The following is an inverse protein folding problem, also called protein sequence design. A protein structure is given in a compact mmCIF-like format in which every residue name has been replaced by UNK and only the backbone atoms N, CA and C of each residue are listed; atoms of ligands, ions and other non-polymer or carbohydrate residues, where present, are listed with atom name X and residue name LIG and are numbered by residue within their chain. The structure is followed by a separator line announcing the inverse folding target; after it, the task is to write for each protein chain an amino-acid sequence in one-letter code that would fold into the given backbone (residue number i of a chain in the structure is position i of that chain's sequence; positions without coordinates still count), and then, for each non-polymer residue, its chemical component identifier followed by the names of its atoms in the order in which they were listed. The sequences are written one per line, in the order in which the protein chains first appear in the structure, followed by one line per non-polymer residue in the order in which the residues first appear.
data_IF_637396512841
#
_entry.id   IF_637396512841
#
_cell.length_a   1.000
_cell.length_b   1.000
_cell.length_c   1.000
_cell.angle_alpha   90.00
_cell.angle_beta   90.00
_cell.angle_gamma   90.00
#
_symmetry.space_group_name_H-M   'P 1'
#
loop_
_entity.id
_entity.type
_entity.pdbx_description
1 polymer ?
#
# COMPACT_ATOMS: atom_id res chain seq x y z
N UNK A 1 20.46 11.49 17.66
CA UNK A 1 20.01 9.94 17.18
C UNK A 1 20.43 8.96 16.42
N UNK A 2 21.57 8.13 17.05
CA UNK A 2 22.16 7.86 16.31
C UNK A 2 21.64 6.69 15.13
N UNK A 3 20.35 6.33 15.34
CA UNK A 3 19.42 5.75 14.30
C UNK A 3 19.08 5.81 13.13
N UNK A 4 19.15 7.54 13.34
CA UNK A 4 19.17 8.42 11.98
C UNK A 4 20.28 9.43 11.38
N UNK A 5 21.58 8.69 11.89
CA UNK A 5 22.88 9.57 11.77
C UNK A 5 23.97 8.93 11.57
N UNK A 6 23.89 7.05 11.77
CA UNK A 6 24.41 6.19 11.87
C UNK A 6 24.43 5.49 9.95
N UNK A 7 24.94 5.52 8.92
CA UNK A 7 24.53 4.60 7.58
C UNK A 7 24.16 2.69 8.54
N UNK A 8 23.25 2.52 7.91
CA UNK A 8 22.90 1.45 8.30
C UNK A 8 23.43 0.15 8.15
N UNK A 9 24.64 -0.05 7.16
CA UNK A 9 25.02 -1.19 7.55
C UNK A 9 26.17 -0.91 8.11
N UNK A 10 26.43 -0.02 9.27
CA UNK A 10 27.31 0.53 10.24
C UNK A 10 26.86 -0.62 11.58
N UNK A 11 25.60 -0.22 11.51
CA UNK A 11 24.95 -1.25 12.41
C UNK A 11 25.09 -3.05 12.28
N UNK A 12 25.16 -3.29 11.02
CA UNK A 12 25.51 -4.83 11.32
C UNK A 12 26.42 -5.16 11.46
N UNK A 13 27.69 -4.26 11.32
CA UNK A 13 29.34 -4.26 11.52
C UNK A 13 29.41 -4.14 12.62
N UNK A 14 28.32 -3.42 13.55
CA UNK A 14 28.81 -3.34 15.64
C UNK A 14 28.00 -5.05 15.83
N UNK A 15 27.29 -5.47 14.79
CA UNK A 15 26.61 -6.82 15.52
C UNK A 15 27.54 -7.81 15.28
N UNK A 16 28.41 -7.89 14.32
CA UNK A 16 29.53 -8.77 13.69
C UNK A 16 30.31 -8.47 15.13
N UNK A 17 30.64 -6.75 14.93
CA UNK A 17 32.04 -7.21 16.05
C UNK A 17 31.69 -7.39 17.99
N UNK A 18 30.52 -7.42 17.97
CA UNK A 18 30.17 -7.83 18.97
C UNK A 18 29.90 -9.39 19.29
N UNK A 19 29.86 -9.96 18.40
CA UNK A 19 29.59 -11.49 18.38
C UNK A 19 31.66 -11.86 18.77
N UNK A 20 32.09 -11.23 17.98
CA UNK A 20 33.03 -11.77 17.95
C UNK A 20 34.16 -10.66 19.11
N UNK A 21 34.04 -10.05 19.45
CA UNK A 21 34.42 -9.09 20.95
C UNK A 21 33.14 -8.66 21.71
N UNK A 22 33.12 -9.31 22.83
CA UNK A 22 32.08 -9.12 23.56
C UNK A 22 32.50 -7.42 24.52
N UNK A 23 33.69 -7.12 24.41
CA UNK A 23 33.76 -6.17 24.55
C UNK A 23 33.47 -4.59 24.03
N UNK A 24 32.91 -4.97 23.02
CA UNK A 24 31.51 -3.79 22.20
C UNK A 24 30.39 -3.53 22.97
N UNK A 25 30.31 -4.73 24.07
CA UNK A 25 28.96 -4.43 24.65
C UNK A 25 28.25 -2.98 25.10
N UNK A 26 29.31 -1.47 25.10
CA UNK A 26 29.02 -0.71 25.31
C UNK A 26 28.46 -0.08 24.19
N UNK A 27 28.63 -0.35 23.26
CA UNK A 27 28.36 0.47 21.88
C UNK A 27 27.08 -0.29 21.69
N UNK A 28 27.01 -1.83 21.66
CA UNK A 28 25.67 -2.02 21.83
C UNK A 28 24.55 -1.56 22.60
N UNK A 29 24.89 -1.51 23.75
CA UNK A 29 23.54 -1.24 24.66
C UNK A 29 22.99 0.55 24.16
N UNK A 30 24.20 1.23 23.47
CA UNK A 30 23.61 2.36 22.90
C UNK A 30 23.26 2.66 21.51
N UNK A 31 23.79 1.52 20.57
CA UNK A 31 23.00 1.32 19.78
C UNK A 31 21.32 0.71 20.29
N UNK A 32 21.15 -0.03 20.89
CA UNK A 32 19.90 -0.55 21.05
C UNK A 32 18.75 0.59 21.22
N UNK A 33 19.62 1.96 22.68
CA UNK A 33 19.08 2.31 23.48
C UNK A 33 18.29 3.88 21.88
N UNK A 34 19.54 3.92 21.14
CA UNK A 34 19.10 4.91 19.95
C UNK A 34 18.19 3.64 19.28
N UNK A 35 17.78 2.81 18.89
CA UNK A 35 16.84 2.07 18.00
C UNK A 35 15.22 1.95 19.10
N UNK A 36 15.63 1.73 20.47
CA UNK A 36 14.27 2.25 21.23
C UNK A 36 13.78 3.73 20.93
N UNK A 37 15.02 4.70 21.30
CA UNK A 37 14.38 6.16 21.22
C UNK A 37 13.80 6.01 19.47
N UNK A 38 14.03 5.50 18.87
CA UNK A 38 13.53 5.82 17.33
C UNK A 38 12.17 5.45 16.80
N UNK A 39 12.13 4.09 17.58
CA UNK A 39 10.86 3.26 17.52
C UNK A 39 9.77 4.38 18.48
N UNK A 40 9.82 4.56 19.44
CA UNK A 40 9.22 5.78 20.88
C UNK A 40 8.98 7.09 19.85
N UNK A 41 10.15 7.69 18.70
CA UNK A 41 9.58 8.76 18.21
C UNK A 41 8.47 8.53 17.08
N UNK A 42 8.77 7.38 16.02
CA UNK A 42 7.84 6.83 14.68
C UNK A 42 6.43 6.52 15.34
N UNK A 43 6.34 6.02 16.43
CA UNK A 43 5.28 5.97 17.08
C UNK A 43 4.05 6.73 17.67
N UNK A 44 4.89 7.95 18.25
CA UNK A 44 4.24 9.35 18.57
C UNK A 44 4.47 10.11 17.27
N UNK A 45 4.64 9.95 16.44
CA UNK A 45 4.65 10.70 14.77
C UNK A 45 3.33 10.25 14.03
N UNK A 46 3.28 9.24 14.25
CA UNK A 46 1.96 8.26 13.66
C UNK A 46 0.80 9.24 14.75
N UNK A 47 0.78 8.89 15.88
CA UNK A 47 -0.06 8.88 17.22
C UNK A 47 -0.21 10.61 16.61
N UNK A 48 0.92 11.79 16.60
CA UNK A 48 -0.08 12.77 16.27
C UNK A 48 -0.51 12.67 14.32
N UNK A 49 -0.08 12.68 13.84
CA UNK A 49 -0.81 12.58 12.48
C UNK A 49 -1.92 12.30 12.39
N UNK A 50 -2.83 10.43 13.02
CA UNK A 50 -3.91 9.99 13.15
C UNK A 50 -4.78 11.28 13.85
N UNK A 51 -4.30 12.28 15.22
CA UNK A 51 -4.59 12.97 15.53
C UNK A 51 -5.33 14.13 14.66
N UNK A 52 -4.51 14.99 13.66
CA UNK A 52 -4.45 15.75 12.52
C UNK A 52 -5.66 15.38 11.35
N UNK A 53 -5.11 14.18 10.89
CA UNK A 53 -6.18 13.59 10.24
C UNK A 53 -7.26 13.45 10.76
N UNK A 54 -7.45 12.98 11.48
CA UNK A 54 -9.47 13.32 12.89
C UNK A 54 -9.97 14.09 12.53
N UNK A 55 -9.09 15.63 13.52
CA UNK A 55 -9.32 16.56 12.89
C UNK A 55 -9.98 17.53 11.98
N UNK A 56 -8.86 16.96 10.93
CA UNK A 56 -9.42 17.22 9.73
C UNK A 56 -10.61 16.80 8.89
N UNK A 57 -11.21 15.30 9.42
CA UNK A 57 -11.60 14.80 8.58
C UNK A 57 -13.09 15.04 9.38
N UNK A 58 -13.24 15.54 10.68
CA UNK A 58 -14.18 16.08 11.45
C UNK A 58 -14.61 17.72 10.79
N UNK A 59 -13.52 18.53 10.85
CA UNK A 59 -14.02 19.75 10.07
C UNK A 59 -14.12 19.70 9.00
N UNK A 60 -14.39 18.85 8.07
CA UNK A 60 -14.83 18.37 6.57
C UNK A 60 -15.94 17.76 6.55
N UNK A 61 -16.52 17.22 7.70
CA UNK A 61 -17.61 16.74 7.67
C UNK A 61 -18.59 17.99 8.52
N UNK A 62 -18.38 19.09 8.83
CA UNK A 62 -18.85 20.16 9.50
C UNK A 62 -19.15 20.91 8.21
N UNK A 63 -18.32 21.35 7.78
CA UNK A 63 -18.66 22.21 6.19
C UNK A 63 -19.90 21.87 5.19
N UNK A 64 -19.81 20.01 5.29
CA UNK A 64 -20.24 19.21 4.42
C UNK A 64 -21.72 19.13 4.97
N UNK A 65 -22.00 19.11 5.75
CA UNK A 65 -23.24 19.40 6.90
C UNK A 65 -23.72 20.99 7.01
N UNK A 66 -23.29 21.78 6.50
CA UNK A 66 -23.76 23.70 6.95
C UNK A 66 -23.97 24.02 4.93
N UNK A 67 -25.54 23.86 4.70
CA UNK A 67 -26.02 24.22 3.71
C UNK A 67 -25.39 25.61 3.98
N UNK A 68 -25.28 26.21 2.99
CA UNK A 68 -25.54 27.98 2.87
C UNK A 68 -26.32 28.74 2.99
N UNK A 69 -26.62 28.99 4.05
CA UNK A 69 -27.56 30.14 4.70
C UNK A 69 -27.49 31.45 3.67
N UNK A 70 -27.73 31.68 3.09
CA UNK A 70 -27.62 32.90 1.88
C UNK A 70 -26.91 33.93 2.87
N UNK A 71 -25.85 34.38 2.39
CA UNK A 71 -25.36 35.71 3.18
C UNK A 71 -26.24 36.66 2.11
N UNK A 72 -27.43 36.99 2.44
CA UNK A 72 -28.03 37.95 1.73
C UNK A 72 -27.57 39.53 2.49
N UNK A 73 -26.16 39.33 2.82
CA UNK A 73 -25.64 40.56 3.85
C UNK A 73 -25.63 41.71 2.86
N UNK A 74 -26.54 42.82 2.89
CA UNK A 74 -27.12 43.72 2.50
C UNK A 74 -26.38 44.87 2.45
N UNK A 75 -25.12 45.38 1.78
CA UNK A 75 -24.32 46.77 1.55
C UNK A 75 -25.36 47.58 1.06
N UNK A 76 -25.86 49.13 1.95
CA UNK A 76 -26.50 49.94 1.37
C UNK A 76 -25.19 51.37 0.84
N UNK A 77 -25.79 51.32 -0.19
CA UNK A 77 -25.32 52.69 -1.00
C UNK A 77 -25.63 52.65 -2.15
N UNK A 78 -27.06 53.14 -2.55
CA UNK A 78 -26.90 54.76 -2.76
C UNK A 78 -26.40 55.50 -3.63
N UNK A 79 -27.09 55.26 -4.82
CA UNK A 79 -27.40 57.32 -5.64
C UNK A 79 -28.10 56.49 -7.10
N UNK A 80 -28.91 57.90 -7.76
CA UNK A 80 -29.79 57.68 -8.21
C UNK A 80 -28.93 57.85 -9.70
N UNK A 81 -29.67 57.61 -10.17
CA UNK A 81 -31.20 58.45 -11.11
C UNK A 81 -31.51 57.43 -12.41
N UNK A 82 -33.39 57.30 -12.76
CA UNK A 82 -33.50 56.81 -14.17
C UNK A 82 -33.87 57.80 -14.96
N UNK A 83 -33.57 56.45 -16.58
CA UNK A 83 -34.58 56.88 -17.53
C UNK A 83 -35.64 55.77 -18.16
N UNK A 84 -36.92 55.53 -18.82
CA UNK A 84 -37.10 54.78 -19.19
C UNK A 84 -37.10 54.49 -20.64
N UNK A 85 -36.88 53.00 -21.44
CA UNK A 85 -37.91 53.17 -22.81
C UNK A 85 -37.87 51.49 -23.14
N UNK A 86 -39.01 51.52 -23.39
CA UNK A 86 -39.90 50.41 -24.15
C UNK A 86 -39.09 49.41 -24.70
N UNK A 87 -40.03 48.05 -24.41
CA UNK A 87 -39.87 46.77 -25.51
C UNK A 87 -39.39 46.15 -26.20
N UNK A 88 -39.61 44.65 -26.32
CA UNK A 88 -39.63 43.53 -27.35
C UNK A 88 -38.28 43.41 -27.89
N UNK A 89 -37.96 42.26 -28.58
CA UNK A 89 -38.55 40.92 -27.94
C UNK A 89 -37.74 40.17 -28.70
N UNK A 90 -37.75 38.30 -28.53
CA UNK A 90 -37.27 37.12 -29.17
C UNK A 90 -36.11 36.79 -29.19
N UNK A 91 -36.39 35.52 -27.83
CA UNK A 91 -35.14 34.39 -29.03
C UNK A 91 -34.55 34.30 -30.04
N UNK A 92 -33.03 33.42 -29.35
CA UNK A 92 -32.29 33.15 -30.36
C UNK A 92 -31.99 31.48 -29.81
N UNK A 93 -32.38 30.66 -30.70
CA UNK A 93 -31.88 29.51 -30.14
C UNK A 93 -30.76 28.76 -31.07
N UNK A 94 -29.82 28.21 -30.54
CA UNK A 94 -29.00 27.22 -31.81
C UNK A 94 -27.76 26.69 -30.00
N UNK A 95 -27.68 25.40 -30.33
CA UNK A 95 -26.90 24.53 -29.91
C UNK A 95 -25.52 24.59 -30.41
N UNK A 96 -24.12 24.31 -29.61
CA UNK A 96 -22.96 24.30 -30.14
C UNK A 96 -22.74 23.00 -31.16
N UNK A 97 -22.92 22.81 -31.77
CA UNK A 97 -21.71 21.59 -32.56
C UNK A 97 -20.43 21.28 -32.27
N UNK A 98 -19.85 20.23 -32.34
CA UNK A 98 -18.16 20.21 -31.99
C UNK A 98 -17.72 19.40 -33.39
N UNK A 99 -16.32 20.05 -33.79
CA UNK A 99 -14.86 19.38 -34.89
C UNK A 99 -13.71 20.60 -34.19
N UNK A 100 -12.60 20.43 -34.66
CA UNK A 100 -12.27 18.93 -34.92
C UNK A 100 -10.69 19.12 -34.58
N UNK A 101 -9.88 18.03 -35.00
CA UNK A 101 -8.19 18.06 -35.00
C UNK A 101 -7.08 18.77 -35.63
N UNK A 102 -5.91 18.27 -35.53
CA UNK A 102 -4.83 18.70 -36.84
C UNK A 102 -3.76 20.18 -36.38
N UNK A 103 -2.96 20.12 -35.90
CA UNK A 103 -1.42 19.01 -36.55
C UNK A 103 -0.72 20.16 -37.67
N UNK A 104 0.53 20.12 -37.29
CA UNK A 104 1.72 20.79 -38.20
C UNK A 104 2.94 20.33 -37.49
N UNK A 105 4.37 20.51 -38.43
CA UNK A 105 5.28 19.54 -38.34
C UNK A 105 6.35 20.28 -39.02
N UNK A 106 7.80 20.05 -38.98
CA UNK A 106 8.80 20.20 -39.65
C UNK A 106 9.52 21.19 -39.59
N UNK A 107 10.86 21.75 -39.10
CA UNK A 107 11.72 21.15 -39.49
C UNK A 107 12.89 20.71 -38.27
N UNK A 108 13.96 21.10 -37.84
CA UNK A 108 15.35 20.30 -38.84
C UNK A 108 16.00 22.04 -39.31
N UNK A 109 17.25 22.27 -39.12
CA UNK A 109 19.02 21.51 -38.91
C UNK A 109 19.67 22.50 -38.24
N UNK A 110 21.00 22.13 -38.19
CA UNK A 110 21.75 21.09 -38.01
C UNK A 110 23.44 21.03 -37.05
N UNK A 111 23.88 20.28 -37.18
CA UNK A 111 25.74 20.63 -36.64
C UNK A 111 25.57 21.61 -35.06
N UNK A 112 26.78 21.64 -34.54
CA UNK A 112 27.62 20.68 -34.20
C UNK A 112 28.97 21.20 -33.77
N UNK A 113 29.06 20.60 -32.31
CA UNK A 113 30.65 20.71 -31.52
C UNK A 113 30.83 20.44 -30.78
N UNK A 114 31.82 19.38 -30.37
CA UNK A 114 32.47 18.83 -29.02
C UNK A 114 33.34 19.33 -28.27
N UNK A 115 32.84 19.25 -26.84
CA UNK A 115 34.10 19.89 -26.15
C UNK A 115 33.60 18.82 -24.53
N UNK A 116 34.84 18.59 -23.48
CA UNK A 116 34.61 17.63 -22.64
C UNK A 116 34.11 18.59 -21.17
N UNK A 117 33.37 17.62 -20.68
CA UNK A 117 32.94 18.83 -19.65
C UNK A 117 32.86 16.94 -18.47
N UNK A 118 33.70 17.24 -17.43
CA UNK A 118 33.19 16.24 -16.20
C UNK A 118 32.32 17.00 -15.06
N UNK A 119 31.17 16.31 -14.63
CA UNK A 119 30.90 16.45 -13.35
C UNK A 119 29.78 15.80 -12.94
N UNK A 120 29.66 15.87 -11.25
CA UNK A 120 28.98 15.09 -10.48
C UNK A 120 27.84 15.02 -10.18
N UNK A 121 26.85 14.12 -10.94
CA UNK A 121 25.08 14.80 -10.04
C UNK A 121 24.86 14.26 -8.97
N UNK A 122 25.43 15.30 -7.54
CA UNK A 122 25.05 14.99 -6.37
C UNK A 122 23.74 14.83 -6.31
N UNK A 123 23.17 13.92 -5.39
CA UNK A 123 21.99 13.64 -4.86
C UNK A 123 21.74 14.91 -3.89
N UNK A 124 20.74 15.83 -4.13
CA UNK A 124 20.66 17.10 -3.51
C UNK A 124 19.55 16.72 -2.40
N UNK A 125 19.86 16.73 -1.05
CA UNK A 125 19.00 16.65 -0.21
C UNK A 125 17.91 17.58 0.57
N UNK A 126 16.93 17.18 0.88
CA UNK A 126 16.44 18.92 1.45
C UNK A 126 16.67 18.59 2.68
N UNK A 127 16.75 19.59 3.63
CA UNK A 127 17.15 19.64 5.05
C UNK A 127 17.16 21.20 5.25
N UNK A 128 16.56 21.23 6.97
CA UNK A 128 16.45 22.12 7.68
C UNK A 128 15.00 22.58 7.62
N UNK A 129 14.50 23.12 9.05
CA UNK A 129 13.19 23.46 9.13
C UNK A 129 12.91 24.93 8.83
N UNK A 130 11.58 25.02 8.18
CA UNK A 130 11.13 26.75 7.93
C UNK A 130 10.24 27.06 9.37
N UNK A 131 10.67 27.81 9.96
CA UNK A 131 10.06 28.27 11.63
C UNK A 131 8.76 28.99 10.78
N UNK A 132 8.14 28.91 11.21
CA UNK A 132 6.40 30.11 10.59
C UNK A 132 6.45 30.56 11.70
N UNK A 133 6.19 32.10 11.14
CA UNK A 133 6.07 33.79 11.89
C UNK A 133 4.53 33.53 12.77
N UNK A 134 4.35 34.17 14.15
CA UNK A 134 2.89 34.20 14.49
C UNK A 134 2.15 35.25 13.33
N UNK A 135 1.14 34.56 12.99
CA UNK A 135 0.28 35.62 12.35
C UNK A 135 -1.13 35.15 11.33
N UNK A 136 -0.53 33.96 10.89
CA UNK A 136 -1.80 33.43 9.56
C UNK A 136 -2.33 32.20 10.55
N UNK A 137 -3.40 31.47 10.12
CA UNK A 137 -4.23 30.91 10.45
C UNK A 137 -3.93 29.66 9.40
N UNK A 138 -3.19 28.36 9.25
CA UNK A 138 -2.88 27.46 8.29
C UNK A 138 -4.02 26.97 7.86
N UNK A 139 -4.27 27.08 6.58
CA UNK A 139 -5.42 26.56 5.59
C UNK A 139 -4.36 25.38 4.98
N UNK A 140 -5.09 24.27 5.47
CA UNK A 140 -4.19 22.93 4.98
C UNK A 140 -2.42 22.31 5.02
N UNK A 141 -2.00 22.81 6.29
CA UNK A 141 -1.01 21.73 7.01
C UNK A 141 -1.60 20.46 6.95
N UNK A 142 -1.04 19.68 6.11
CA UNK A 142 -0.99 18.39 5.75
C UNK A 142 0.20 17.82 6.80
N UNK A 143 0.04 17.10 7.77
CA UNK A 143 1.25 16.01 8.33
C UNK A 143 2.36 15.61 7.53
N UNK A 144 3.46 16.08 7.40
CA UNK A 144 4.77 15.87 7.21
C UNK A 144 6.25 15.85 7.55
N UNK A 145 6.45 14.19 7.62
CA UNK A 145 7.14 13.88 8.38
C UNK A 145 8.19 12.93 7.11
N UNK A 146 10.11 12.71 7.47
CA UNK A 146 10.52 11.77 6.69
C UNK A 146 10.18 10.44 7.12
N UNK A 147 10.05 10.63 8.43
CA UNK A 147 10.20 9.25 9.33
C UNK A 147 8.86 8.20 9.42
N UNK A 148 7.94 9.02 9.11
CA UNK A 148 6.57 8.54 9.27
C UNK A 148 5.51 9.42 7.89
N UNK A 149 4.40 8.58 6.92
CA UNK A 149 3.55 8.99 6.62
C UNK A 149 2.44 8.00 6.93
N UNK A 150 1.40 9.23 7.21
CA UNK A 150 -0.45 8.21 7.13
C UNK A 150 -0.93 7.14 6.60
N UNK A 151 -1.89 6.71 6.96
CA UNK A 151 -2.20 5.38 6.23
C UNK A 151 -0.59 4.57 5.46
N UNK A 152 0.30 4.47 5.92
CA UNK A 152 1.65 3.29 5.72
C UNK A 152 1.97 2.73 7.27
N UNK A 153 2.55 1.83 7.10
CA UNK A 153 3.03 0.94 8.25
C UNK A 153 3.99 2.08 9.04
N UNK A 154 4.23 2.02 9.93
CA UNK A 154 5.60 2.53 10.51
C UNK A 154 7.11 1.64 10.32
N UNK A 155 7.92 2.29 9.86
CA UNK A 155 9.00 1.14 9.65
C UNK A 155 10.14 1.10 11.21
N UNK A 156 9.32 -0.02 12.33
CA UNK A 156 10.06 0.47 13.93
C UNK A 156 11.46 -0.42 13.65
N UNK A 157 12.54 -0.13 14.69
CA UNK A 157 13.92 -0.53 14.60
C UNK A 157 14.11 -1.25 16.03
N UNK A 158 14.53 -2.01 16.11
CA UNK A 158 15.15 -2.71 17.27
C UNK A 158 16.62 -3.01 16.91
N UNK A 159 17.54 -4.02 17.55
CA UNK A 159 19.00 -4.20 17.47
C UNK A 159 19.57 -5.26 18.08
N UNK A 160 19.69 -6.61 17.84
CA UNK A 160 19.14 -7.68 18.30
C UNK A 160 20.98 -8.66 17.71
N UNK A 161 21.73 -8.20 18.08
CA UNK A 161 22.89 -9.19 17.38
C UNK A 161 23.03 -10.78 17.21
N UNK A 162 22.26 -11.44 16.40
CA UNK A 162 22.13 -12.45 15.91
C UNK A 162 23.20 -13.27 15.83
N UNK A 163 23.64 -14.52 16.78
CA UNK A 163 24.90 -15.68 16.20
C UNK A 163 24.51 -16.11 14.83
N UNK A 164 23.50 -16.33 14.35
CA UNK A 164 22.94 -17.54 13.19
C UNK A 164 22.80 -16.23 11.78
N UNK A 165 23.08 -14.87 11.86
CA UNK A 165 23.66 -14.03 10.38
C UNK A 165 22.21 -13.97 9.83
N UNK A 166 22.24 -14.12 8.67
CA UNK A 166 21.34 -13.62 7.94
C UNK A 166 19.67 -13.52 8.44
N UNK A 167 19.54 -14.46 8.66
CA UNK A 167 18.22 -15.35 9.49
C UNK A 167 18.24 -15.19 10.38
N UNK A 168 16.83 -14.82 11.40
CA UNK A 168 16.37 -14.26 12.96
C UNK A 168 16.19 -16.00 13.03
N UNK A 169 16.06 -16.37 14.20
CA UNK A 169 16.04 -17.60 14.76
C UNK A 169 14.82 -17.13 16.10
N UNK A 170 13.76 -17.84 16.23
CA UNK A 170 12.78 -17.93 17.23
C UNK A 170 13.77 -16.86 18.48
N UNK A 171 14.30 -17.67 19.00
CA UNK A 171 15.07 -16.52 20.22
C UNK A 171 15.93 -15.80 19.75
N UNK A 172 15.86 -15.01 18.53
CA UNK A 172 15.95 -13.39 18.12
C UNK A 172 15.05 -12.81 18.04
N UNK A 173 13.92 -13.65 17.28
CA UNK A 173 12.47 -12.77 17.64
C UNK A 173 12.56 -12.12 18.52
N UNK A 174 12.61 -13.35 20.17
CA UNK A 174 11.45 -13.01 21.16
C UNK A 174 13.01 -12.22 21.62
N UNK A 175 13.92 -11.79 21.43
CA UNK A 175 14.93 -10.56 22.10
C UNK A 175 14.53 -9.56 21.05
N UNK A 176 14.04 -9.91 20.12
CA UNK A 176 13.17 -8.26 19.09
C UNK A 176 12.46 -7.83 20.15
N UNK A 177 11.21 -8.91 20.61
CA UNK A 177 10.19 -8.32 20.94
C UNK A 177 10.58 -7.58 22.19
N UNK A 178 11.29 -8.68 23.38
CA UNK A 178 12.34 -7.71 24.75
C UNK A 178 12.30 -6.08 24.23
N UNK A 179 12.92 -6.28 23.36
CA UNK A 179 13.57 -4.87 22.89
C UNK A 179 12.28 -3.94 22.81
N UNK A 180 10.91 -4.30 22.09
CA UNK A 180 9.85 -3.42 22.29
C UNK A 180 9.41 -3.04 23.58
N UNK A 181 9.61 -4.29 24.31
CA UNK A 181 8.92 -4.25 25.50
C UNK A 181 9.95 -3.19 26.83
N UNK A 182 11.05 -3.41 26.41
CA UNK A 182 12.12 -2.60 26.71
C UNK A 182 12.03 -0.85 26.27
N UNK A 183 11.78 -0.60 25.15
CA UNK A 183 11.35 0.59 24.99
C UNK A 183 10.21 0.91 25.13
N UNK A 184 8.85 0.27 26.38
CA UNK A 184 7.44 0.59 26.57
C UNK A 184 6.27 0.97 25.82
N UNK A 185 6.83 0.49 24.53
CA UNK A 185 5.49 0.48 23.05
C UNK A 185 4.49 -0.55 22.58
N UNK A 186 5.06 -1.60 23.46
CA UNK A 186 4.26 -2.54 22.90
C UNK A 186 2.62 -2.41 23.30
N UNK A 187 2.14 -1.37 23.91
CA UNK A 187 0.77 -1.03 24.05
C UNK A 187 0.64 -0.18 22.59
N UNK A 188 1.00 0.74 22.30
CA UNK A 188 1.15 1.65 20.91
C UNK A 188 0.95 0.67 19.59
N UNK A 189 1.35 -0.43 19.77
CA UNK A 189 1.59 -1.28 18.38
C UNK A 189 0.23 -2.03 17.68
N UNK A 190 0.08 -2.12 16.81
CA UNK A 190 -1.33 -2.70 15.49
C UNK A 190 -0.63 -3.59 14.92
N UNK A 191 -1.21 -4.56 14.18
CA UNK A 191 -0.87 -5.33 13.87
C UNK A 191 -1.40 -4.99 12.02
N UNK A 192 0.00 -5.12 11.61
CA UNK A 192 0.58 -4.79 10.48
C UNK A 192 1.68 -3.60 10.08
N UNK A 193 1.69 -3.32 11.58
CA UNK A 193 3.53 -2.67 12.01
C UNK A 193 4.44 -3.38 11.63
N UNK A 194 5.11 -2.55 10.57
CA UNK A 194 6.81 -3.64 10.66
C UNK A 194 7.64 -3.13 11.74
N UNK A 195 8.64 -3.79 11.95
CA UNK A 195 9.92 -3.78 13.05
C UNK A 195 10.94 -4.35 12.03
N UNK A 196 12.24 -4.12 12.05
CA UNK A 196 13.17 -4.31 11.23
C UNK A 196 14.34 -4.68 12.68
N UNK A 197 14.99 -5.66 12.98
CA UNK A 197 16.59 -6.09 13.37
C UNK A 197 17.44 -4.96 12.66
N UNK A 198 17.80 -4.09 12.80
CA UNK A 198 19.00 -3.33 12.27
C UNK A 198 20.13 -4.27 12.38
N UNK A 199 20.34 -4.57 13.21
CA UNK A 199 21.94 -5.59 12.95
C UNK A 199 22.15 -6.66 12.42
N UNK A 200 21.00 -7.22 11.47
CA UNK A 200 20.92 -7.86 10.09
C UNK A 200 21.40 -7.60 9.16
N UNK A 201 21.06 -6.06 9.43
CA UNK A 201 21.63 -5.40 7.97
C UNK A 201 20.39 -4.79 7.16
N UNK A 202 20.32 -4.72 5.64
CA UNK A 202 19.48 -3.86 5.00
C UNK A 202 19.20 -4.76 3.50
N UNK A 203 20.04 -5.82 3.68
CA UNK A 203 19.51 -6.89 2.08
C UNK A 203 18.53 -6.87 2.00
N UNK A 204 17.68 -7.02 0.42
CA UNK A 204 15.88 -7.19 0.85
C UNK A 204 14.81 -6.74 1.60
N UNK A 205 14.53 -7.52 2.54
CA UNK A 205 13.53 -7.73 3.78
C UNK A 205 14.36 -8.41 4.62
N UNK A 206 15.38 -9.01 4.87
CA UNK A 206 15.96 -9.10 6.19
C UNK A 206 16.38 -8.56 7.41
N UNK A 207 16.03 -9.37 8.49
CA UNK A 207 15.30 -8.85 9.50
C UNK A 207 14.14 -8.45 9.66
N UNK A 208 13.29 -8.24 8.74
CA UNK A 208 12.31 -7.63 9.02
C UNK A 208 10.44 -8.69 9.27
N UNK A 209 10.51 -8.42 10.44
CA UNK A 209 9.19 -8.67 10.93
C UNK A 209 8.02 -8.31 10.54
N UNK A 210 6.72 -8.57 11.07
CA UNK A 210 5.31 -7.98 11.08
C UNK A 210 4.78 -8.62 12.66
N UNK A 211 4.23 -7.10 13.21
CA UNK A 211 3.18 -7.22 14.40
C UNK A 211 2.29 -7.99 14.02
N UNK A 212 1.66 -8.98 14.22
CA UNK A 212 0.13 -9.48 14.09
C UNK A 212 -0.61 -9.19 15.40
N UNK A 213 -0.04 -8.03 16.49
CA UNK A 213 -1.08 -7.77 17.44
C UNK A 213 -0.83 -8.56 18.67
N UNK A 214 0.21 -9.19 18.90
CA UNK A 214 0.73 -10.03 19.99
C UNK A 214 2.00 -10.56 19.90
N UNK A 215 2.62 -10.90 18.72
CA UNK A 215 3.60 -11.21 18.23
C UNK A 215 4.80 -10.96 17.18
N UNK A 216 5.71 -10.59 17.62
CA UNK A 216 6.61 -10.41 15.86
C UNK A 216 6.63 -11.75 15.18
N UNK A 217 6.27 -11.51 13.79
CA UNK A 217 6.25 -13.02 12.87
C UNK A 217 6.79 -12.15 11.65
N UNK A 218 7.92 -13.76 10.94
CA UNK A 218 7.96 -13.42 9.97
C UNK A 218 7.23 -12.93 8.10
N UNK A 219 8.24 -12.74 7.73
CA UNK A 219 7.76 -12.68 6.14
C UNK A 219 7.01 -13.86 5.32
N UNK A 220 5.88 -14.11 4.52
CA UNK A 220 6.12 -15.40 3.72
C UNK A 220 6.67 -15.49 2.66
N UNK A 221 7.56 -16.61 2.40
CA UNK A 221 8.30 -16.44 1.13
C UNK A 221 8.00 -17.40 0.38
N UNK A 222 6.97 -17.96 0.30
CA UNK A 222 5.94 -18.76 -0.35
C UNK A 222 6.06 -18.14 -2.07
N UNK A 223 5.78 -17.17 -1.86
CA UNK A 223 5.97 -16.47 -3.36
C UNK A 223 6.38 -15.55 -3.52
N UNK A 224 7.91 -15.04 -2.62
CA UNK A 224 8.74 -13.97 -3.27
C UNK A 224 9.97 -14.47 -2.13
N UNK A 225 11.21 -14.60 -2.55
CA UNK A 225 12.27 -14.66 -1.96
C UNK A 225 12.56 -13.68 -1.32
N UNK A 226 11.88 -12.57 -1.27
CA UNK A 226 12.58 -11.60 -0.27
C UNK A 226 11.15 -11.62 0.76
N UNK A 227 10.39 -12.19 1.03
CA UNK A 227 9.37 -12.46 1.72
C UNK A 227 7.83 -11.32 1.03
N UNK A 228 6.84 -11.74 1.09
CA UNK A 228 5.47 -10.85 1.57
C UNK A 228 4.94 -10.99 2.50
N UNK A 229 3.67 -10.56 2.66
CA UNK A 229 2.75 -10.38 4.00
C UNK A 229 2.43 -11.30 4.73
N UNK A 230 2.41 -12.23 5.68
CA UNK A 230 1.53 -13.39 6.02
C UNK A 230 0.10 -13.46 5.57
N UNK A 231 -0.49 -14.42 5.24
CA UNK A 231 -1.78 -14.20 4.89
C UNK A 231 -2.90 -14.55 5.68
N UNK A 232 -3.17 -14.66 7.37
CA UNK A 232 -3.87 -14.06 8.40
C UNK A 232 -4.15 -12.59 8.44
N UNK A 233 -3.46 -11.47 8.14
CA UNK A 233 -3.21 -10.18 7.58
C UNK A 233 -4.32 -9.48 6.82
N UNK A 234 -5.41 -9.45 7.12
CA UNK A 234 -6.37 -9.47 5.97
C UNK A 234 -6.08 -7.79 5.20
N UNK A 235 -5.75 -8.34 3.67
CA UNK A 235 -5.14 -6.93 3.07
C UNK A 235 -6.03 -6.16 2.74
N UNK A 236 -7.68 -6.26 2.67
CA UNK A 236 -8.45 -5.08 2.37
C UNK A 236 -8.45 -4.30 3.65
N UNK A 237 -7.99 -4.53 4.79
CA UNK A 237 -8.58 -3.69 6.33
C UNK A 237 -6.58 -2.92 5.90
N UNK A 238 -6.13 -3.11 5.22
CA UNK A 238 -4.66 -2.01 4.84
C UNK A 238 -4.93 -0.85 3.59
N UNK A 239 -4.57 0.54 3.19
CA UNK A 239 -4.43 0.86 2.47
C UNK A 239 -3.93 0.09 0.96
N UNK A 240 -3.45 -0.15 -0.50
CA UNK A 240 -3.01 -0.75 -1.11
C UNK A 240 -1.84 -0.32 -0.92
N UNK A 241 -1.32 0.59 -0.74
CA UNK A 241 0.19 1.46 -0.65
C UNK A 241 0.71 1.63 0.44
N UNK A 242 0.21 0.71 1.95
CA UNK A 242 -0.12 0.98 2.85
C UNK A 242 2.10 0.34 3.86
N UNK A 243 2.13 -0.92 3.07
CA UNK A 243 3.46 -1.23 3.02
C UNK A 243 4.63 -0.98 2.38
N UNK A 244 4.16 0.02 1.19
CA UNK A 244 4.84 0.32 0.02
C UNK A 244 6.53 0.99 0.51
N UNK A 245 7.48 0.63 0.35
CA UNK A 245 8.87 1.00 0.38
C UNK A 245 8.93 0.42 1.75
N UNK A 246 8.51 -0.47 2.74
CA UNK A 246 8.38 -0.45 3.78
C UNK A 246 8.80 -1.79 4.23
N UNK A 247 7.69 -3.02 3.63
CA UNK A 247 8.24 -4.20 2.99
C UNK A 247 8.55 -3.85 1.29
N UNK A 248 9.60 -4.01 0.87
CA UNK A 248 10.40 -4.43 -0.48
C UNK A 248 9.60 -5.12 -1.35
N UNK A 249 9.50 -5.25 -2.57
CA UNK A 249 8.99 -5.95 -3.57
C UNK A 249 10.12 -6.44 -4.37
N UNK A 250 10.63 -7.51 -5.14
CA UNK A 250 11.69 -7.43 -6.22
C UNK A 250 10.90 -7.64 -7.40
N UNK A 251 11.83 -8.04 -8.35
CA UNK A 251 11.45 -7.87 -10.14
C UNK A 251 10.30 -6.77 -10.56
N UNK A 252 9.15 -6.96 -10.56
CA UNK A 252 8.39 -6.22 -11.13
C UNK A 252 7.76 -4.91 -10.42
N UNK A 253 7.76 -5.35 -9.21
CA UNK A 253 7.43 -4.32 -8.22
C UNK A 253 6.23 -4.35 -7.25
N UNK A 254 5.18 -5.59 -8.16
CA UNK A 254 4.03 -6.04 -7.75
C UNK A 254 4.16 -7.05 -6.34
N UNK A 255 3.34 -6.43 -5.39
CA UNK A 255 3.24 -7.28 -3.83
C UNK A 255 2.18 -8.05 -4.19
N UNK A 256 2.39 -9.54 -3.72
CA UNK A 256 1.49 -10.47 -2.77
C UNK A 256 0.14 -9.77 -2.06
N UNK A 257 -0.69 -10.18 -1.93
CA UNK A 257 -2.23 -10.00 -1.24
C UNK A 257 -3.00 -11.11 -1.25
N UNK A 258 -3.63 -11.27 -0.09
CA UNK A 258 -4.44 -12.01 0.63
C UNK A 258 -5.98 -12.05 0.50
N UNK A 259 -6.62 -11.86 -0.03
CA UNK A 259 -8.06 -11.39 -0.42
C UNK A 259 -9.13 -12.54 -1.15
N UNK A 260 -9.84 -12.43 0.19
CA UNK A 260 -11.21 -12.97 -0.22
C UNK A 260 -12.29 -12.26 -1.15
N UNK A 261 -12.11 -12.70 -2.86
CA UNK A 261 -13.18 -12.38 -3.90
C UNK A 261 -14.65 -12.74 -3.58
N UNK A 262 -14.73 -14.04 -3.09
CA UNK A 262 -16.06 -14.58 -2.87
C UNK A 262 -17.43 -13.94 -2.70
N UNK A 263 -17.25 -12.92 -2.09
CA UNK A 263 -18.32 -12.06 -1.70
C UNK A 263 -18.76 -11.38 -2.99
N UNK A 264 -18.23 -11.20 -3.55
CA UNK A 264 -18.19 -10.41 -5.31
C UNK A 264 -18.80 -11.89 -6.69
N UNK A 265 -18.47 -12.80 -6.08
CA UNK A 265 -18.38 -13.49 -7.41
C UNK A 265 -19.62 -13.57 -8.52
N UNK A 266 -20.69 -13.29 -8.23
CA UNK A 266 -21.82 -12.30 -8.97
C UNK A 266 -21.47 -11.43 -9.87
N UNK A 267 -21.06 -10.94 -9.16
CA UNK A 267 -20.37 -9.41 -10.21
C UNK A 267 -19.09 -9.63 -10.85
N UNK A 268 -18.03 -9.93 -10.22
CA UNK A 268 -16.77 -11.15 -11.54
C UNK A 268 -17.73 -11.89 -11.97
N UNK A 269 -18.74 -12.95 -12.20
CA UNK A 269 -19.23 -13.80 -13.28
C UNK A 269 -19.97 -13.05 -13.92
N UNK A 270 -20.55 -11.97 -14.08
CA UNK A 270 -21.44 -11.35 -14.69
C UNK A 270 -20.41 -10.16 -15.65
N UNK A 271 -19.52 -9.79 -15.55
CA UNK A 271 -18.08 -8.52 -15.56
C UNK A 271 -17.55 -9.61 -16.88
N UNK A 272 -17.55 -10.65 -16.44
CA UNK A 272 -15.86 -11.94 -17.39
C UNK A 272 -16.27 -11.63 -18.86
N UNK A 273 -14.61 -11.24 -19.11
CA UNK A 273 -14.19 -11.21 -20.57
C UNK A 273 -13.44 -11.80 -20.84
N UNK A 274 -13.02 -12.50 -22.31
CA UNK A 274 -11.66 -12.79 -22.69
C UNK A 274 -11.30 -11.77 -23.78
N UNK A 275 -10.11 -11.39 -23.06
CA UNK A 275 -9.20 -10.01 -23.84
C UNK A 275 -7.77 -10.53 -24.44
N UNK A 276 -7.35 -9.88 -25.18
CA UNK A 276 -6.26 -9.76 -26.15
C UNK A 276 -5.35 -8.36 -25.68
N UNK A 277 -4.49 -8.89 -24.62
CA UNK A 277 -3.84 -7.84 -23.74
C UNK A 277 -2.17 -7.98 -24.99
N UNK A 278 -1.66 -6.60 -24.96
CA UNK A 278 -1.17 -6.47 -25.28
C UNK A 278 0.31 -5.97 -24.74
N UNK A 279 0.94 -6.69 -24.33
CA UNK A 279 1.99 -6.30 -23.63
C UNK A 279 3.74 -5.46 -24.01
N UNK A 280 4.32 -4.88 -23.37
CA UNK A 280 5.52 -4.73 -23.61
C UNK A 280 6.92 -5.52 -22.89
N UNK A 281 7.52 -6.57 -23.38
CA UNK A 281 8.30 -7.34 -22.80
C UNK A 281 9.52 -6.93 -22.91
N UNK A 282 10.58 -6.93 -21.69
CA UNK A 282 11.66 -6.85 -21.92
C UNK A 282 12.01 -7.94 -22.53
N UNK A 283 13.27 -8.40 -23.04
CA UNK A 283 14.30 -9.49 -23.46
C UNK A 283 15.25 -9.78 -22.81
N UNK A 284 15.73 -10.64 -22.23
CA UNK A 284 16.96 -10.82 -21.57
C UNK A 284 18.55 -10.03 -22.26
N UNK A 285 18.33 -9.53 -23.55
CA UNK A 285 19.10 -8.59 -23.98
C UNK A 285 19.12 -6.74 -23.84
N UNK A 286 17.91 -6.63 -23.20
CA UNK A 286 17.39 -5.07 -22.98
C UNK A 286 16.31 -4.76 -24.41
N UNK A 287 16.36 -5.45 -25.30
CA UNK A 287 14.78 -5.27 -26.34
C UNK A 287 13.91 -5.56 -25.90
N UNK A 288 12.66 -4.41 -26.33
CA UNK A 288 11.72 -4.33 -25.86
C UNK A 288 10.45 -5.36 -27.27
N UNK A 289 9.92 -5.95 -27.03
CA UNK A 289 9.26 -7.31 -27.71
C UNK A 289 7.94 -7.16 -27.36
N UNK A 290 6.71 -6.74 -28.22
CA UNK A 290 5.30 -6.85 -27.84
C UNK A 290 4.76 -8.07 -28.08
N UNK A 291 4.48 -8.79 -26.55
CA UNK A 291 4.01 -9.96 -26.28
C UNK A 291 2.36 -9.80 -26.59
N UNK A 292 1.68 -10.93 -27.43
CA UNK A 292 -0.01 -10.79 -27.33
C UNK A 292 -0.03 -12.17 -26.47
N UNK A 293 -0.92 -11.80 -25.60
CA UNK A 293 -1.56 -12.48 -24.56
C UNK A 293 -3.09 -12.45 -24.25
N UNK A 294 -3.63 -13.96 -24.36
CA UNK A 294 -5.01 -14.01 -23.79
C UNK A 294 -5.14 -13.50 -22.03
N UNK A 295 -6.17 -13.11 -21.63
CA UNK A 295 -6.29 -12.59 -20.11
C UNK A 295 -7.55 -12.82 -20.21
N UNK A 296 -8.13 -13.54 -19.15
CA UNK A 296 -9.32 -13.49 -18.15
C UNK A 296 -9.51 -11.90 -17.59
N UNK A 297 -10.35 -11.27 -17.98
CA UNK A 297 -10.79 -10.06 -17.01
C UNK A 297 -11.71 -9.93 -16.42
N UNK A 298 -12.53 -9.53 -15.30
CA UNK A 298 -13.15 -9.30 -14.86
C UNK A 298 -13.13 -7.94 -13.57
N UNK A 299 -13.94 -7.64 -12.91
CA UNK A 299 -14.40 -6.60 -12.45
C UNK A 299 -15.49 -6.54 -11.36
N UNK A 300 -15.46 -5.96 -9.86
CA UNK A 300 -16.06 -6.01 -8.96
C UNK A 300 -16.06 -4.33 -8.02
N UNK A 301 -17.26 -4.10 -7.52
CA UNK A 301 -16.98 -2.93 -6.84
C UNK A 301 -16.94 -2.83 -4.92
N UNK A 302 -16.09 -2.61 -4.48
CA UNK A 302 -16.16 -2.15 -3.29
C UNK A 302 -16.62 -0.73 -2.58
N UNK A 303 -17.99 -0.90 -2.15
CA UNK A 303 -18.39 0.56 -1.80
C UNK A 303 -18.59 0.68 -0.46
N UNK A 304 -18.77 1.85 -0.17
CA UNK A 304 -19.34 1.91 1.53
C UNK A 304 -20.60 1.39 2.02
N UNK A 305 -20.77 1.29 2.97
CA UNK A 305 -22.72 0.50 2.98
C UNK A 305 -23.06 1.74 3.65
N UNK A 306 -24.27 1.59 2.62
CA UNK A 306 -25.39 2.57 2.12
C UNK A 306 -25.97 2.94 3.60
N UNK A 307 -25.85 1.90 4.87
CA UNK A 307 -26.04 2.73 6.54
C UNK A 307 -25.13 3.41 6.73
N UNK A 308 -23.70 3.77 6.19
CA UNK A 308 -22.70 4.49 6.61
C UNK A 308 -21.71 3.94 7.50
N UNK A 309 -22.19 2.74 8.25
CA UNK A 309 -21.53 1.13 8.42
C UNK A 309 -20.45 1.24 7.90
N UNK A 310 -19.06 1.08 8.65
CA UNK A 310 -18.05 0.40 7.88
C UNK A 310 -17.69 -1.09 7.39
N UNK A 311 -17.48 -1.40 6.29
CA UNK A 311 -17.14 -2.63 6.03
C UNK A 311 -16.59 -3.76 7.28
N UNK A 312 -16.67 -4.51 7.80
CA UNK A 312 -16.07 -5.31 8.68
C UNK A 312 -15.47 -6.22 7.70
N UNK A 313 -13.80 -6.50 8.00
CA UNK A 313 -13.29 -7.74 7.93
C UNK A 313 -13.39 -8.65 8.63
N UNK A 314 -13.49 -10.20 8.70
CA UNK A 314 -13.03 -11.37 9.98
C UNK A 314 -11.85 -11.35 9.78
N UNK A 315 -11.75 -11.60 10.71
CA UNK A 315 -10.10 -12.26 11.35
C UNK A 315 -10.36 -12.74 12.34
N UNK A 316 -9.26 -13.68 12.84
CA UNK A 316 -8.72 -14.99 13.81
C UNK A 316 -8.54 -13.89 15.13
N UNK A 317 -9.40 -15.01 15.99
CA UNK A 317 -9.68 -13.71 17.42
C UNK A 317 -7.87 -13.67 18.15
N UNK A 318 -6.99 -14.45 17.43
CA UNK A 318 -6.09 -14.09 17.98
C UNK A 318 -4.66 -12.74 17.01
N UNK A 319 -5.39 -12.15 16.00
CA UNK A 319 -4.84 -10.80 15.39
C UNK A 319 -5.56 -10.13 16.47
N UNK A 320 -4.35 -9.30 16.94
CA UNK A 320 -4.78 -8.13 17.95
C UNK A 320 -5.13 -6.46 16.99
N UNK A 321 -4.98 -5.46 17.78
CA UNK A 321 -6.02 -4.15 16.95
C UNK A 321 -5.29 -3.92 16.08
N UNK A 322 -6.24 -4.03 15.07
CA UNK A 322 -6.35 -3.87 13.34
C UNK A 322 -5.90 -2.50 13.00
N UNK A 323 -5.85 -1.92 11.73
CA UNK A 323 -5.32 -0.36 11.11
C UNK A 323 -6.42 0.71 11.47
N UNK A 324 -7.35 0.25 11.91
CA UNK A 324 -8.56 1.11 11.69
C UNK A 324 -8.70 1.89 13.22
N UNK A 325 -9.83 2.86 13.22
CA UNK A 325 -9.42 3.61 14.50
C UNK A 325 -10.26 2.79 15.65
N UNK A 326 -9.68 3.42 16.32
CA UNK A 326 -10.18 2.02 18.35
C UNK A 326 -9.35 0.35 18.08
N UNK A 327 -8.96 0.44 17.19
CA UNK A 327 -8.59 -0.82 16.53
C UNK A 327 -9.01 -1.95 15.86
N UNK A 328 -10.38 -1.62 15.29
CA UNK A 328 -11.42 -2.20 14.48
C UNK A 328 -10.83 -2.70 12.92
N UNK A 329 -10.88 -3.71 12.79
CA UNK A 329 -10.78 -4.83 11.35
C UNK A 329 -11.75 -4.54 10.57
N UNK A 330 -11.41 -3.01 9.33
CA UNK A 330 -12.42 -2.56 8.71
C UNK A 330 -12.10 -2.27 7.04
N UNK A 331 -12.42 -2.43 5.99
CA UNK A 331 -12.21 -2.50 4.81
C UNK A 331 -11.39 -1.05 4.86
N UNK A 332 -10.06 -0.73 4.52
CA UNK A 332 -9.59 0.84 4.44
C UNK A 332 -10.35 1.27 3.36
N UNK A 333 -10.85 2.90 3.10
CA UNK A 333 -11.22 3.56 2.23
C UNK A 333 -10.57 3.78 0.74
N UNK A 334 -9.28 3.08 0.83
CA UNK A 334 -8.60 3.31 -0.60
C UNK A 334 -8.88 1.99 -1.11
N UNK A 335 -9.92 1.02 -0.80
CA UNK A 335 -10.07 -0.05 -1.85
C UNK A 335 -11.29 0.40 -2.20
N UNK A 336 -12.03 1.47 -1.77
CA UNK A 336 -13.27 1.89 -2.10
C UNK A 336 -12.87 2.43 -3.68
N UNK A 337 -14.15 1.86 -4.51
CA UNK A 337 -13.99 2.00 -6.15
C UNK A 337 -14.07 0.52 -6.48
N UNK A 338 -13.68 0.62 -7.79
CA UNK A 338 -13.45 -0.92 -8.77
C UNK A 338 -11.89 -1.68 -8.46
N UNK A 339 -12.21 -3.12 -8.02
CA UNK A 339 -11.39 -3.90 -8.05
C UNK A 339 -11.69 -4.40 -9.70
N UNK A 340 -10.55 -4.98 -10.28
CA UNK A 340 -10.28 -5.45 -11.86
C UNK A 340 -8.72 -6.71 -11.95
N UNK A 341 -9.78 -7.45 -11.74
CA UNK A 341 -9.37 -8.57 -12.04
C UNK A 341 -8.69 -9.62 -12.98
N UNK A 342 -7.62 -9.88 -13.03
CA UNK A 342 -6.97 -10.35 -14.15
C UNK A 342 -6.45 -11.82 -13.87
N UNK A 343 -6.58 -13.05 -14.55
CA UNK A 343 -6.41 -14.11 -14.21
C UNK A 343 -5.92 -14.81 -15.98
N UNK A 344 -5.16 -15.64 -16.09
CA UNK A 344 -4.34 -16.60 -17.45
C UNK A 344 -5.58 -16.56 -18.40
N UNK A 345 -5.24 -16.58 -19.66
CA UNK A 345 -6.40 -16.21 -20.73
C UNK A 345 -6.56 -18.09 -21.72
N UNK A 346 -6.32 -18.95 -20.10
CA UNK A 346 -6.04 -20.48 -20.44
C UNK A 346 -7.66 -20.78 -19.77
N UNK A 347 -8.30 -21.88 -19.98
CA UNK A 347 -9.13 -22.77 -19.35
C UNK A 347 -8.87 -22.97 -18.01
N UNK A 348 -7.42 -22.90 -17.51
CA UNK A 348 -6.69 -23.86 -16.05
C UNK A 348 -7.18 -22.24 -15.66
N UNK A 349 -6.82 -20.96 -15.60
CA UNK A 349 -6.92 -19.45 -15.51
C UNK A 349 -8.52 -19.25 -15.62
N UNK A 350 -9.08 -19.04 -16.04
CA UNK A 350 -10.56 -19.69 -15.78
C UNK A 350 -11.02 -20.11 -14.86
N UNK A 351 -10.83 -21.78 -14.54
CA UNK A 351 -11.13 -22.49 -13.26
C UNK A 351 -10.65 -21.83 -12.08
N UNK A 352 -9.64 -21.30 -12.18
CA UNK A 352 -8.64 -20.73 -10.87
C UNK A 352 -9.92 -19.99 -10.39
N UNK A 353 -10.17 -18.72 -11.37
CA UNK A 353 -11.00 -17.72 -10.80
C UNK A 353 -12.57 -18.04 -10.82
N UNK A 354 -13.04 -19.48 -11.42
CA UNK A 354 -14.26 -19.53 -10.80
C UNK A 354 -14.17 -20.45 -9.42
N UNK A 355 -13.63 -20.99 -9.25
CA UNK A 355 -13.15 -22.23 -7.74
C UNK A 355 -12.73 -20.68 -6.42
N UNK A 356 -12.16 -19.67 -7.12
CA UNK A 356 -12.05 -18.34 -6.38
C UNK A 356 -13.40 -17.61 -5.32
N UNK A 357 -14.63 -17.59 -6.86
CA UNK A 357 -15.62 -17.04 -6.50
C UNK A 357 -16.89 -18.14 -5.83
N UNK A 358 -16.28 -19.72 -5.30
CA UNK A 358 -16.88 -19.92 -4.93
C UNK A 358 -18.81 -20.39 -4.93
N UNK A 359 -18.63 -20.94 -6.37
CA UNK A 359 -19.74 -21.53 -6.77
C UNK A 359 -20.32 -20.18 -7.43
N UNK A 360 -20.54 -18.96 -7.30
CA UNK A 360 -20.88 -18.32 -8.29
C UNK A 360 -21.35 -18.00 -10.05
N UNK A 361 -20.48 -18.88 -10.22
CA UNK A 361 -20.39 -19.27 -11.71
C UNK A 361 -21.09 -20.58 -11.91
N UNK A 362 -22.17 -20.63 -13.32
CA UNK A 362 -22.97 -21.76 -13.33
C UNK A 362 -21.80 -22.94 -13.64
N UNK A 363 -22.86 -24.07 -12.97
CA UNK A 363 -22.02 -25.44 -12.85
C UNK A 363 -22.02 -25.73 -14.56
N UNK A 364 -20.71 -25.79 -15.01
CA UNK A 364 -20.24 -26.61 -15.89
C UNK A 364 -20.50 -27.95 -16.10
N UNK A 365 -20.76 -28.68 -17.10
CA UNK A 365 -20.76 -30.20 -17.39
C UNK A 365 -19.75 -30.66 -17.37
N UNK A 366 -18.22 -30.61 -16.78
CA UNK A 366 -17.03 -31.09 -16.76
C UNK A 366 -17.24 -31.82 -15.28
N UNK A 367 -16.75 -32.89 -15.13
CA UNK A 367 -16.99 -34.40 -14.30
C UNK A 367 -16.80 -33.80 -12.97
N UNK A 368 -17.60 -34.25 -12.30
CA UNK A 368 -17.63 -33.37 -10.99
C UNK A 368 -17.10 -33.92 -9.61
N UNK A 369 -15.52 -33.81 -9.70
CA UNK A 369 -15.05 -33.82 -8.92
C UNK A 369 -15.02 -32.91 -7.86
N UNK A 370 -15.19 -33.45 -6.59
CA UNK A 370 -15.41 -34.68 -5.55
C UNK A 370 -16.08 -34.47 -4.48
N UNK A 371 -16.83 -35.52 -4.21
CA UNK A 371 -17.17 -35.64 -2.82
C UNK A 371 -15.91 -37.13 -2.49
N UNK A 372 -14.95 -36.58 -2.55
CA UNK A 372 -13.67 -36.78 -1.79
C UNK A 372 -13.16 -36.21 -0.29
N UNK A 373 -13.31 -37.02 0.58
CA UNK A 373 -12.81 -36.34 1.73
C UNK A 373 -11.58 -35.89 1.96
N UNK A 374 -11.35 -34.49 1.59
CA UNK A 374 -10.33 -33.72 1.51
C UNK A 374 -9.68 -33.11 2.96
N UNK A 375 -8.26 -33.72 3.50
CA UNK A 375 -8.61 -33.52 4.99
C UNK A 375 -8.38 -32.22 5.10
N UNK A 376 -8.62 -31.74 6.56
CA UNK A 376 -8.94 -30.73 7.13
C UNK A 376 -7.68 -29.55 6.36
N UNK A 377 -6.50 -29.91 6.83
CA UNK A 377 -5.40 -29.57 6.47
C UNK A 377 -5.33 -29.12 5.04
N UNK A 378 -5.49 -29.73 4.26
CA UNK A 378 -5.40 -30.18 2.33
C UNK A 378 -6.65 -28.99 2.21
N UNK A 379 -7.93 -28.90 2.90
CA UNK A 379 -8.63 -27.94 2.16
C UNK A 379 -8.73 -26.59 3.19
N UNK A 380 -7.98 -26.33 4.12
CA UNK A 380 -7.18 -24.68 4.57
C UNK A 380 -6.36 -24.39 3.64
N UNK A 381 -5.38 -25.59 3.13
CA UNK A 381 -4.19 -25.18 2.30
C UNK A 381 -4.66 -24.91 0.69
N UNK A 382 -6.12 -25.12 0.01
CA UNK A 382 -6.91 -25.30 -1.26
C UNK A 382 -7.69 -23.50 -0.51
N UNK A 383 -8.26 -23.35 0.37
CA UNK A 383 -8.77 -22.22 0.54
C UNK A 383 -7.63 -20.77 0.77
N UNK A 384 -6.55 -21.08 1.36
CA UNK A 384 -5.12 -20.30 1.49
C UNK A 384 -5.08 -19.94 0.10
N UNK A 385 -4.74 -20.90 -1.15
CA UNK A 385 -4.42 -20.18 -2.10
C UNK A 385 -5.68 -19.39 -2.70
N UNK A 386 -6.91 -20.50 -2.69
CA UNK A 386 -7.85 -18.83 -3.48
C UNK A 386 -7.90 -17.97 -3.21
N UNK A 387 -7.15 -17.13 -1.70
CA UNK A 387 -7.12 -15.99 -1.74
C UNK A 387 -5.67 -14.96 -2.07
N UNK A 388 -5.07 -16.01 -3.10
CA UNK A 388 -3.48 -15.26 -3.03
C UNK A 388 -3.72 -14.33 -4.35
N UNK A 389 -3.37 -13.14 -4.28
CA UNK A 389 -3.69 -12.29 -5.41
C UNK A 389 -2.07 -11.76 -5.62
N UNK A 390 -1.79 -10.94 -7.06
CA UNK A 390 -0.61 -9.72 -6.99
C UNK A 390 -1.49 -8.11 -7.43
N UNK A 391 -0.96 -7.34 -6.88
CA UNK A 391 -1.29 -6.09 -7.12
C UNK A 391 -0.30 -5.87 -8.07
N UNK A 392 -1.12 -5.18 -9.51
CA UNK A 392 -0.36 -4.63 -10.40
C UNK A 392 -0.34 -3.05 -10.52
N UNK A 393 0.75 -2.67 -9.32
CA UNK A 393 0.76 -0.99 -9.35
C UNK A 393 0.59 -0.52 -10.80
N UNK A 394 1.06 -0.83 -11.76
CA UNK A 394 1.31 -0.28 -13.14
C UNK A 394 0.16 -0.26 -13.97
N UNK A 395 -0.91 -0.53 -13.31
CA UNK A 395 -1.95 -0.59 -13.64
C UNK A 395 -3.08 0.27 -12.65
N UNK A 396 -2.84 -0.10 -11.35
CA UNK A 396 -3.79 0.40 -10.58
C UNK A 396 -3.12 2.09 -10.49
N UNK A 397 -4.47 2.68 -10.41
CA UNK A 397 -4.96 4.01 -10.21
C UNK A 397 -6.35 4.38 -9.19
N UNK A 398 -5.75 5.75 -8.33
CA UNK A 398 -7.01 5.61 -7.34
C UNK A 398 -8.82 5.97 -7.76
N UNK A 399 -9.32 5.15 -6.76
CA UNK A 399 -10.49 4.53 -7.40
C UNK A 399 -10.51 2.94 -7.66
N UNK A 400 -9.54 2.66 -8.49
CA UNK A 400 -9.49 1.42 -9.30
C UNK A 400 -8.11 0.84 -9.20
N UNK A 401 -8.16 -0.65 -8.82
CA UNK A 401 -7.39 -1.01 -8.15
C UNK A 401 -7.23 -2.59 -8.77
N UNK A 402 -6.09 -2.63 -9.83
CA UNK A 402 -6.01 -4.28 -10.65
C UNK A 402 -5.08 -5.10 -9.60
N UNK A 403 -5.70 -6.41 -9.60
CA UNK A 403 -5.22 -7.86 -9.15
C UNK A 403 -5.34 -8.46 -10.26
N UNK A 404 -4.15 -9.50 -9.73
CA UNK A 404 -3.78 -10.43 -10.65
C UNK A 404 -3.99 -12.05 -10.12
N UNK A 405 -4.92 -13.35 -10.71
CA UNK A 405 -4.76 -14.23 -9.77
C UNK A 405 -3.17 -15.08 -9.75
N UNK A 406 -2.52 -15.50 -8.75
CA UNK A 406 -1.49 -15.79 -8.32
C UNK A 406 -1.37 -17.59 -8.67
N UNK A 407 -0.76 -17.89 -9.84
CA UNK A 407 -0.87 -19.63 -10.05
C UNK A 407 0.28 -20.18 -9.17
N UNK A 408 -0.46 -21.94 -9.16
CA UNK A 408 0.64 -22.39 -8.40
C UNK A 408 2.32 -22.38 -9.20
N UNK A 409 2.08 -22.27 -10.50
CA UNK A 409 3.49 -22.46 -11.06
C UNK A 409 4.52 -21.03 -10.79
N UNK A 410 3.77 -19.93 -9.85
CA UNK A 410 4.47 -18.59 -9.47
C UNK A 410 4.91 -19.35 -7.53
N UNK A 411 4.41 -20.40 -7.23
CA UNK A 411 5.04 -20.40 -6.04
C UNK A 411 6.78 -21.24 -5.90
N UNK A 412 7.22 -20.33 -5.01
CA UNK A 412 8.76 -21.05 -4.82
C UNK A 412 8.90 -22.27 -4.62
N UNK A 413 9.08 -23.31 -5.48
CA UNK A 413 9.78 -24.72 -4.82
C UNK A 413 10.36 -24.47 -3.89
N UNK A 414 10.34 -25.09 -2.29
CA UNK A 414 11.18 -25.35 -1.60
C UNK A 414 12.49 -25.60 -1.93
N UNK A 415 14.12 -25.49 -1.58
CA UNK A 415 15.08 -25.52 -1.99
C UNK A 415 15.24 -27.22 -1.82
#
# INVERSE_FOLDING_TARGET
MHAVSLPQHQFARYADMYLHDRRQREVVRSLQAACRSYTRVVLRLRAQAEAEARVASAMARDRARSPARGWGASTTSVNHVPTPKKSFSRSSSRAPSPTSMYSRSQHGHGYGHSRAGSEQSLHHNPSVAQFHGPGSPPMNSIFQSPLFRIRRAPLLQVFVPSPEGEWLSDASVLECEEELKRAGVTHLLRAGDIVWDIAVGDEANVGRMVWDGSYLIDLDYTYSRSGDLPKYLPTLAFPPSYFHRVVRTMGSGNPICHIDIAPWGEEIATNLQLLQDRMKTETPQGGHHMVVRWVHRSSFTIRPSSSGKALRVSVPQCVGPGPGPGGIWLVDPGWYGTVVVEAEGTNEGLADLQERCRGAFPIRAMGAAAHVSVSPERAAREEERRMVFRILREKSRPGEIWIRTVTAKERLLPP
#
